data_IF_721484340101
#
_entry.id   IF_721484340101
#
_cell.length_a   1.000
_cell.length_b   1.000
_cell.length_c   1.000
_cell.angle_alpha   90.00
_cell.angle_beta   90.00
_cell.angle_gamma   90.00
#
_symmetry.space_group_name_H-M   'P 1'
#
loop_
_entity.id
_entity.type
_entity.pdbx_description
1 polymer ?
#
# COMPACT_ATOMS: atom_id res chain seq x y z
N UNK A 1 -4.96 9.29 -7.89
CA UNK A 1 -5.39 9.31 -9.14
C UNK A 1 -4.42 7.92 -10.24
N UNK A 2 -5.27 7.98 -10.92
CA UNK A 2 -4.32 7.03 -11.79
C UNK A 2 -3.00 7.57 -12.61
N UNK A 3 -2.36 6.93 -12.73
CA UNK A 3 -0.95 7.92 -13.67
C UNK A 3 -0.37 8.64 -12.36
N UNK A 4 -0.98 8.71 -11.14
CA UNK A 4 -0.03 9.86 -10.73
C UNK A 4 0.73 8.87 -10.10
N UNK A 5 1.97 9.18 -9.39
CA UNK A 5 2.93 8.55 -8.35
C UNK A 5 2.63 8.59 -6.98
N UNK A 6 2.59 7.36 -6.15
CA UNK A 6 2.29 7.59 -4.82
C UNK A 6 3.81 7.07 -4.15
N UNK A 7 3.73 7.49 -2.52
CA UNK A 7 4.99 6.73 -2.26
C UNK A 7 4.31 7.27 -0.47
N UNK A 8 4.10 6.24 -0.23
CA UNK A 8 3.77 6.40 1.44
C UNK A 8 4.57 5.25 2.53
N UNK A 9 4.96 5.79 3.19
CA UNK A 9 6.04 4.72 3.91
C UNK A 9 4.69 4.14 5.06
N UNK A 10 4.79 2.71 5.64
CA UNK A 10 4.03 2.40 6.81
C UNK A 10 4.52 2.12 7.77
N UNK A 11 4.52 2.21 9.10
CA UNK A 11 5.07 2.27 10.30
C UNK A 11 3.78 1.49 11.53
N UNK A 12 4.65 0.54 12.05
CA UNK A 12 4.13 -0.39 12.82
C UNK A 12 4.81 0.18 14.88
N UNK A 13 4.20 -0.31 15.39
CA UNK A 13 4.48 0.55 16.75
C UNK A 13 4.66 -0.34 17.51
N UNK A 14 5.33 -0.86 19.05
CA UNK A 14 5.40 -1.91 19.78
C UNK A 14 5.84 -2.97 19.35
N UNK A 15 5.92 -4.17 19.90
CA UNK A 15 7.05 -5.52 19.58
C UNK A 15 8.74 -5.15 19.61
N UNK A 16 9.59 -5.57 18.49
CA UNK A 16 10.85 -5.59 18.75
C UNK A 16 10.82 -5.70 17.05
N UNK A 17 11.75 -4.44 16.97
CA UNK A 17 12.29 -4.22 15.69
C UNK A 17 13.39 -4.93 15.19
N UNK A 18 13.32 -5.10 14.09
CA UNK A 18 13.22 -4.18 12.74
C UNK A 18 11.71 -5.47 12.55
N UNK A 19 10.99 -4.42 12.00
CA UNK A 19 9.64 -4.76 11.13
C UNK A 19 10.09 -4.99 9.97
N UNK A 20 8.83 -6.07 9.29
CA UNK A 20 8.77 -6.61 7.86
C UNK A 20 7.64 -6.73 7.34
N UNK A 21 7.13 -6.05 5.98
CA UNK A 21 5.82 -5.96 5.49
C UNK A 21 5.34 -7.30 4.88
N UNK A 22 4.65 -7.38 4.53
CA UNK A 22 4.00 -8.38 3.41
C UNK A 22 2.31 -7.99 2.81
N UNK A 23 2.16 -8.89 1.82
CA UNK A 23 0.44 -8.91 1.80
C UNK A 23 0.07 -10.33 2.44
N UNK A 24 -0.82 -9.93 3.35
CA UNK A 24 -1.25 -11.49 3.58
C UNK A 24 -2.00 -11.39 2.93
N UNK A 25 -3.61 -10.98 1.88
CA UNK A 25 -4.47 -11.33 1.31
C UNK A 25 -4.63 -10.14 0.74
N UNK A 26 -5.76 -10.15 -0.66
CA UNK A 26 -5.83 -9.61 -1.44
C UNK A 26 -4.44 -9.07 -2.78
N UNK A 27 -5.11 -7.62 -3.64
CA UNK A 27 -3.96 -7.58 -4.18
C UNK A 27 -3.75 -6.17 -4.06
N UNK A 28 -2.68 -5.60 -4.19
CA UNK A 28 -2.48 -4.46 -5.02
C UNK A 28 -2.91 -3.99 -6.15
N UNK A 29 -3.40 -2.50 -6.46
CA UNK A 29 -3.98 -1.98 -7.81
C UNK A 29 -2.53 -1.64 -8.31
N UNK A 30 -3.26 -2.11 -9.74
CA UNK A 30 -1.57 -2.53 -10.71
C UNK A 30 -0.70 -1.32 -10.55
N UNK A 31 0.20 -1.38 -10.92
CA UNK A 31 1.73 -0.61 -10.99
C UNK A 31 2.29 0.14 -9.35
N UNK A 32 0.73 -0.43 -8.35
CA UNK A 32 1.85 -0.03 -7.22
C UNK A 32 2.45 -1.35 -6.63
N UNK A 33 3.73 -1.21 -5.76
CA UNK A 33 4.32 -2.48 -5.02
C UNK A 33 4.48 -2.10 -3.53
N UNK A 34 4.73 -3.41 -2.85
CA UNK A 34 4.70 -2.67 -1.04
C UNK A 34 6.36 -3.81 -0.99
N UNK A 35 7.41 -2.55 -0.39
CA UNK A 35 8.61 -3.05 -0.19
C UNK A 35 8.44 -3.76 1.41
N UNK A 36 9.53 -4.63 2.01
CA UNK A 36 9.27 -5.46 3.27
C UNK A 36 9.98 -4.08 4.33
N UNK A 37 10.12 -2.54 3.81
CA UNK A 37 10.12 -2.08 5.27
C UNK A 37 9.00 -1.26 4.82
N UNK A 38 8.21 -1.75 4.65
CA UNK A 38 6.72 -0.96 4.83
C UNK A 38 6.62 0.02 3.41
N UNK A 39 7.50 0.40 2.69
CA UNK A 39 7.48 1.63 1.69
C UNK A 39 6.28 0.95 0.62
N UNK A 40 4.83 1.55 0.30
CA UNK A 40 4.05 1.38 -0.57
C UNK A 40 4.17 2.26 -1.93
N UNK A 41 4.92 1.82 -2.87
CA UNK A 41 5.24 2.63 -3.81
C UNK A 41 5.06 2.34 -5.46
N UNK A 42 4.42 3.46 -6.00
CA UNK A 42 4.27 2.95 -7.65
C UNK A 42 3.44 4.20 -8.31
N UNK A 43 2.70 3.59 -9.88
CA UNK A 43 2.02 4.54 -10.39
C UNK A 43 0.84 3.49 -10.57
N UNK A 44 -0.23 3.94 -9.94
CA UNK A 44 -1.63 2.90 -10.00
C UNK A 44 -1.96 3.06 -11.98
N UNK A 45 -2.15 2.14 -12.07
CA UNK A 45 -2.55 2.31 -13.64
C UNK A 45 -3.85 1.95 -14.10
N UNK A 46 -4.72 1.20 -13.23
CA UNK A 46 -6.08 0.65 -13.58
C UNK A 46 -6.90 2.06 -12.19
N UNK A 47 -8.21 2.39 -12.61
CA UNK A 47 -9.22 2.73 -11.80
C UNK A 47 -9.93 1.80 -11.37
N UNK A 48 -10.18 2.30 -9.94
CA UNK A 48 -11.48 0.61 -9.52
C UNK A 48 -10.59 1.19 -7.55
N UNK A 49 -11.47 0.32 -6.89
CA UNK A 49 -11.54 0.07 -5.51
C UNK A 49 -10.61 -1.26 -5.59
N UNK A 50 -9.66 -1.11 -4.74
CA UNK A 50 -8.27 -2.69 -4.64
C UNK A 50 -8.54 -2.87 -2.61
N UNK A 51 -9.43 -4.04 -2.25
CA UNK A 51 -8.98 -4.45 -0.94
C UNK A 51 -7.76 -5.34 -0.86
N UNK A 52 -7.10 -4.70 0.62
CA UNK A 52 -6.06 -5.74 0.83
C UNK A 52 -5.53 -5.64 2.24
N UNK A 53 -5.08 -6.93 2.73
CA UNK A 53 -4.35 -6.73 3.99
C UNK A 53 -3.08 -7.07 3.74
N UNK A 54 -2.33 -6.12 4.73
CA UNK A 54 -0.68 -6.09 4.88
C UNK A 54 -0.77 -7.11 6.14
N UNK A 55 0.29 -7.62 6.57
CA UNK A 55 1.12 -8.33 7.62
C UNK A 55 1.86 -7.46 8.22
N UNK A 56 2.51 -7.39 9.10
CA UNK A 56 3.64 -6.76 9.43
C UNK A 56 4.34 -7.70 10.77
N UNK A 57 5.62 -8.37 10.79
CA UNK A 57 6.15 -9.48 11.67
C UNK A 57 6.84 -8.54 12.00
N UNK A 58 7.11 -8.34 13.51
CA UNK A 58 8.45 -8.15 14.27
C UNK A 58 9.39 -9.49 14.67
N UNK A 59 10.97 -8.64 14.90
CA UNK A 59 12.01 -9.80 15.05
C UNK A 59 12.03 -11.04 16.30
N UNK A 60 10.70 -10.39 16.99
CA UNK A 60 10.25 -11.03 18.37
C UNK A 60 9.36 -12.16 18.10
N UNK A 61 8.97 -12.29 16.82
CA UNK A 61 7.86 -13.34 16.17
C UNK A 61 6.67 -12.73 16.61
N UNK A 62 6.62 -12.01 17.03
CA UNK A 62 4.88 -11.15 16.94
C UNK A 62 4.12 -10.93 15.30
N UNK A 63 3.37 -10.79 15.27
CA UNK A 63 2.87 -10.54 13.71
C UNK A 63 1.59 -10.22 14.13
N UNK A 64 1.06 -9.00 13.07
CA UNK A 64 0.01 -8.08 13.45
C UNK A 64 -0.73 -7.80 11.69
N UNK A 65 -1.63 -7.83 11.61
CA UNK A 65 -2.80 -7.69 9.89
C UNK A 65 -3.34 -6.35 10.39
N UNK A 66 -3.54 -5.62 8.94
CA UNK A 66 -4.53 -4.46 9.06
C UNK A 66 -5.11 -4.42 7.67
N UNK A 67 -6.32 -4.17 7.18
CA UNK A 67 -7.10 -4.43 5.82
C UNK A 67 -6.65 -2.58 5.76
N UNK A 68 -6.91 -2.62 4.55
CA UNK A 68 -6.85 -1.49 3.69
C UNK A 68 -8.02 -1.68 2.73
N UNK A 69 -8.48 -0.32 2.27
CA UNK A 69 -8.94 -0.05 0.85
C UNK A 69 -8.77 1.19 0.20
N UNK A 70 -8.24 0.47 -1.23
CA UNK A 70 -7.59 1.82 -1.65
C UNK A 70 -8.15 1.86 -3.23
N UNK A 71 -8.28 3.42 -3.38
CA UNK A 71 -9.22 3.98 -4.26
C UNK A 71 -8.46 4.39 -4.83
N UNK A 72 -8.31 4.08 -6.36
CA UNK A 72 -7.75 4.84 -7.83
C UNK A 72 -9.14 5.26 -8.59
N UNK A 73 -8.73 7.15 -8.58
CA UNK A 73 -9.57 7.74 -9.14
C UNK A 73 -8.79 8.13 -10.57
N UNK A 74 -9.46 8.71 -11.42
CA UNK A 74 -9.64 9.17 -12.64
C UNK A 74 -9.13 10.81 -12.08
N UNK A 75 -8.42 11.10 -12.85
CA UNK A 75 -8.14 12.87 -13.06
C UNK A 75 -9.36 13.84 -13.23
N UNK A 76 -9.45 14.85 -12.67
CA UNK A 76 -10.40 15.22 -13.18
C UNK A 76 -10.07 16.18 -14.88
N UNK A 77 -10.79 16.04 -15.86
CA UNK A 77 -10.61 16.61 -16.88
C UNK A 77 -10.25 18.36 -16.86
N UNK A 78 -9.06 19.07 -17.37
CA UNK A 78 -8.70 20.33 -17.23
C UNK A 78 -8.87 20.81 -18.25
N UNK A 79 -10.11 21.65 -18.41
CA UNK A 79 -10.37 22.50 -19.16
C UNK A 79 -9.01 23.48 -19.85
N UNK A 80 -8.72 24.10 -20.97
CA UNK A 80 -7.33 24.95 -21.13
C UNK A 80 -7.90 25.40 -22.36
N UNK A 81 -7.45 27.32 -22.51
CA UNK A 81 -8.04 28.04 -23.03
C UNK A 81 -7.48 27.54 -24.70
#
# INVERSE_FOLDING_TARGET
>A
VRGSAYNQVLTASGGVAPYRYSIASGTLPAGLTLASDGTLSGTPTTQGTSSFTIAVADAGNASATQAYSFTVSDAAPVAVA
#
